data_IF_820196976472
#
_entry.id   IF_820196976472
#
_cell.length_a   1.000
_cell.length_b   1.000
_cell.length_c   1.000
_cell.angle_alpha   90.00
_cell.angle_beta   90.00
_cell.angle_gamma   90.00
#
_symmetry.space_group_name_H-M   'P 1'
#
loop_
_entity.id
_entity.type
_entity.pdbx_description
1 polymer ?
#
# COMPACT_ATOMS: atom_id res chain seq x y z
N UNK A 1 50.82 -1.02 18.60
CA UNK A 1 49.60 -2.12 18.55
C UNK A 1 48.50 -1.13 18.33
N UNK A 2 48.11 -0.99 16.73
CA UNK A 2 47.22 -0.22 16.33
C UNK A 2 45.75 -1.30 16.19
N UNK A 3 44.60 -0.78 16.64
CA UNK A 3 43.33 -2.08 16.86
C UNK A 3 42.52 -1.13 15.66
N UNK A 4 42.48 -2.63 14.30
CA UNK A 4 41.80 -2.33 13.41
C UNK A 4 40.34 -1.79 14.27
N UNK A 5 39.50 -1.39 13.89
CA UNK A 5 37.65 -1.45 14.20
C UNK A 5 37.02 -2.59 13.59
N UNK A 6 36.41 -3.08 14.12
CA UNK A 6 35.56 -4.37 13.96
C UNK A 6 34.52 -4.50 12.61
N UNK A 7 34.52 -5.46 11.61
CA UNK A 7 34.10 -5.30 10.41
C UNK A 7 32.54 -5.63 10.50
N UNK A 8 31.65 -5.65 11.83
CA UNK A 8 30.42 -5.79 12.17
C UNK A 8 29.28 -4.88 12.09
N UNK A 9 30.29 -3.37 11.75
CA UNK A 9 28.95 -2.21 11.72
C UNK A 9 28.62 -2.65 10.21
N UNK A 10 28.27 -3.48 9.16
CA UNK A 10 28.01 -3.09 8.48
C UNK A 10 26.17 -3.29 9.11
N UNK A 11 25.86 -1.93 8.53
CA UNK A 11 24.52 -0.88 9.24
C UNK A 11 23.24 -1.93 8.73
N UNK A 12 23.14 -2.44 9.25
CA UNK A 12 21.36 -2.87 8.76
C UNK A 12 21.05 -1.80 8.35
N UNK A 13 20.61 -2.06 7.20
CA UNK A 13 20.14 -0.91 6.23
C UNK A 13 18.58 -1.41 6.36
N UNK A 14 18.07 -0.61 7.26
CA UNK A 14 16.26 -0.66 7.30
C UNK A 14 15.98 -0.60 6.37
N UNK A 15 15.38 -1.76 5.68
CA UNK A 15 14.68 -1.34 4.51
C UNK A 15 13.88 -0.92 4.75
N UNK A 16 13.44 0.79 4.09
CA UNK A 16 12.25 1.75 4.76
C UNK A 16 11.34 0.91 3.66
N UNK A 17 10.08 0.49 3.83
CA UNK A 17 9.20 -0.31 3.06
C UNK A 17 7.99 0.53 3.12
N UNK A 18 7.79 1.47 1.90
CA UNK A 18 6.77 2.33 1.49
C UNK A 18 5.44 1.88 1.04
N UNK A 19 4.80 2.13 1.44
CA UNK A 19 3.54 2.06 1.21
C UNK A 19 2.66 3.36 0.59
N UNK A 20 1.72 3.20 -0.74
CA UNK A 20 1.67 3.92 -1.36
C UNK A 20 -0.20 3.46 -1.71
N UNK A 21 -1.26 4.81 -1.02
CA UNK A 21 -2.62 4.35 -1.46
C UNK A 21 -2.85 5.31 -2.57
N UNK A 22 -3.60 4.64 -3.51
CA UNK A 22 -4.29 5.65 -4.64
C UNK A 22 -5.87 5.23 -4.41
N UNK A 23 -6.65 6.51 -3.91
CA UNK A 23 -8.20 6.37 -4.10
C UNK A 23 -8.62 6.65 -5.89
N UNK A 24 -9.56 5.40 -6.14
CA UNK A 24 -9.95 5.59 -7.39
C UNK A 24 -11.57 6.30 -6.61
N UNK A 25 -11.91 7.61 -7.62
CA UNK A 25 -12.86 8.14 -7.37
C UNK A 25 -13.81 8.42 -8.75
N UNK A 26 -14.91 8.42 -8.68
CA UNK A 26 -15.97 8.45 -10.04
C UNK A 26 -15.48 10.84 -10.32
N UNK A 27 -15.52 11.10 -9.46
CA UNK A 27 -15.72 12.90 -9.49
C UNK A 27 -14.21 13.48 -9.77
N UNK A 28 -13.37 12.58 -9.41
CA UNK A 28 -11.59 13.17 -9.74
C UNK A 28 -11.06 12.93 -10.89
N UNK A 29 -11.10 13.79 -11.57
CA UNK A 29 -10.19 13.62 -12.76
C UNK A 29 -8.46 13.96 -12.63
N UNK A 30 -7.99 14.08 -11.41
CA UNK A 30 -7.11 13.90 -11.23
C UNK A 30 -6.48 12.20 -10.56
N UNK A 31 -6.09 11.12 -10.51
CA UNK A 31 -5.36 10.38 -9.53
C UNK A 31 -4.89 11.31 -8.35
N UNK A 32 -5.38 10.49 -7.10
CA UNK A 32 -4.54 10.95 -5.71
C UNK A 32 -4.17 9.80 -4.75
N UNK A 33 -2.78 10.07 -5.06
CA UNK A 33 -1.49 8.77 -4.48
C UNK A 33 -1.39 10.02 -3.30
N UNK A 34 -1.31 8.78 -2.13
CA UNK A 34 -0.52 9.16 -1.07
C UNK A 34 -0.08 8.05 -0.07
N UNK A 35 1.58 8.42 0.26
CA UNK A 35 2.19 7.61 1.37
C UNK A 35 1.89 7.33 2.33
N UNK A 36 1.73 6.01 2.89
CA UNK A 36 1.04 5.45 4.48
C UNK A 36 1.81 5.64 5.07
N UNK A 37 1.50 5.66 6.37
CA UNK A 37 2.12 5.80 7.69
C UNK A 37 2.29 4.55 8.08
N UNK A 38 2.31 3.29 7.55
CA UNK A 38 2.56 1.76 7.90
C UNK A 38 3.66 0.96 7.46
N UNK A 39 4.28 0.21 8.60
CA UNK A 39 5.23 -0.49 8.44
C UNK A 39 5.25 -1.91 8.12
N UNK A 40 4.11 -2.56 7.65
CA UNK A 40 3.38 -3.67 7.59
C UNK A 40 2.09 -3.38 6.27
N UNK A 41 1.86 -4.24 5.55
CA UNK A 41 0.69 -4.53 4.91
C UNK A 41 -0.69 -4.02 6.09
N UNK A 42 -0.95 -4.67 6.55
CA UNK A 42 -1.66 -5.32 7.46
C UNK A 42 -2.34 -3.58 8.18
N UNK A 43 -0.94 -2.97 8.38
CA UNK A 43 -0.87 -1.51 8.62
C UNK A 43 -1.75 -0.72 7.88
N UNK A 44 -0.85 -0.74 6.52
CA UNK A 44 -1.25 -0.30 4.98
C UNK A 44 -2.46 -0.26 4.78
N UNK A 45 -3.08 -2.10 4.73
CA UNK A 45 -4.32 -2.44 4.66
C UNK A 45 -5.38 -0.75 5.61
N UNK A 46 -5.35 -0.70 7.14
CA UNK A 46 -5.86 -0.43 7.80
C UNK A 46 -5.81 1.32 7.60
N UNK A 47 -4.71 1.78 7.02
CA UNK A 47 -4.75 3.07 6.89
C UNK A 47 -5.50 3.64 5.58
N UNK A 48 -5.01 2.41 4.46
CA UNK A 48 -6.27 2.72 3.01
C UNK A 48 -7.33 2.45 3.09
N UNK A 49 -7.80 1.96 4.28
CA UNK A 49 -9.32 1.51 4.56
C UNK A 49 -9.97 2.95 5.23
N UNK A 50 -9.27 3.84 6.12
CA UNK A 50 -9.45 4.89 6.59
C UNK A 50 -9.23 5.64 5.80
N UNK A 51 -8.73 6.08 4.90
CA UNK A 51 -8.62 6.84 3.59
C UNK A 51 -9.88 6.43 2.84
N UNK A 52 -10.40 5.74 2.53
CA UNK A 52 -11.13 4.84 1.67
C UNK A 52 -12.66 5.83 2.32
N UNK A 53 -12.85 5.78 3.76
CA UNK A 53 -13.95 5.94 4.16
C UNK A 53 -13.90 7.73 4.43
N UNK A 54 -13.01 8.45 4.74
CA UNK A 54 -12.83 10.22 4.65
C UNK A 54 -12.90 10.61 3.40
N UNK A 55 -12.67 9.69 1.98
CA UNK A 55 -12.88 9.62 1.03
C UNK A 55 -14.74 9.33 0.27
N UNK A 56 -15.28 10.50 0.39
CA UNK A 56 -16.54 10.09 0.21
C UNK A 56 -17.02 9.85 -1.40
N UNK A 57 -16.87 9.98 -2.13
CA UNK A 57 -16.69 9.89 -3.36
C UNK A 57 -15.82 8.73 -3.77
N UNK A 58 -14.49 8.22 -3.03
CA UNK A 58 -13.66 7.25 -3.26
C UNK A 58 -14.48 6.13 -3.50
N UNK A 59 -14.47 4.98 -4.74
CA UNK A 59 -14.93 3.85 -4.96
C UNK A 59 -14.10 3.07 -4.27
N UNK A 60 -12.45 2.80 -4.61
CA UNK A 60 -11.51 1.90 -4.41
C UNK A 60 -10.45 2.74 -3.61
N UNK A 61 -9.82 2.05 -2.74
CA UNK A 61 -7.99 2.07 -2.27
C UNK A 61 -7.04 1.38 -2.74
N UNK A 62 -6.32 1.84 -3.18
CA UNK A 62 -5.48 0.44 -4.45
C UNK A 62 -3.95 0.52 -3.11
N UNK A 63 -3.83 -0.46 -2.56
CA UNK A 63 -2.38 0.02 -2.08
C UNK A 63 -1.08 -0.89 -2.88
N UNK A 64 0.14 -0.21 -2.68
CA UNK A 64 1.34 -0.55 -3.56
C UNK A 64 2.56 -0.32 -2.63
N UNK A 65 3.15 -1.37 -2.96
CA UNK A 65 4.84 -0.99 -3.17
C UNK A 65 5.33 -1.25 -3.95
N UNK A 66 5.97 0.13 -3.79
CA UNK A 66 7.12 0.53 -5.30
C UNK A 66 6.21 0.45 -6.44
N UNK A 67 5.74 -0.05 -7.27
CA UNK A 67 5.54 -0.59 -8.79
C UNK A 67 4.60 -1.85 -8.47
N UNK A 68 4.11 -2.40 -7.51
CA UNK A 68 3.79 -3.61 -7.24
C UNK A 68 2.52 -3.26 -6.29
N UNK A 69 0.91 -3.67 -7.40
CA UNK A 69 -0.37 -3.75 -6.75
C UNK A 69 -0.16 -4.39 -5.52
N UNK A 70 -0.45 -4.69 -4.20
CA UNK A 70 -0.39 -5.23 -3.20
C UNK A 70 -2.06 -5.91 -2.73
N UNK A 71 -2.57 -5.03 -2.83
CA UNK A 71 -4.49 -5.07 -2.38
C UNK A 71 -5.51 -3.90 -2.86
N UNK A 72 -6.33 -4.28 -2.88
CA UNK A 72 -7.34 -3.46 -3.07
C UNK A 72 -8.83 -3.38 -2.41
N UNK A 73 -8.57 -2.19 -1.49
CA UNK A 73 -10.31 -2.41 -0.62
C UNK A 73 -11.23 -1.97 -1.58
N UNK A 74 -12.49 -2.11 -1.45
CA UNK A 74 -13.67 -1.24 -1.99
C UNK A 74 -14.58 -1.33 -1.24
N UNK A 75 -15.40 0.23 -1.64
CA UNK A 75 -16.29 0.21 -0.60
C UNK A 75 -17.62 -0.76 -1.20
N UNK A 76 -18.16 -1.37 -0.24
CA UNK A 76 -19.13 -2.11 -0.56
C UNK A 76 -20.81 -1.33 -1.05
N UNK A 77 -21.08 -1.58 -2.19
CA UNK A 77 -22.29 -1.20 -2.76
C UNK A 77 -23.39 -1.84 -2.09
N UNK A 78 -23.39 -2.34 -0.66
CA UNK A 78 -24.93 -2.38 -0.22
C UNK A 78 -24.17 -3.64 0.85
N UNK A 79 -22.88 -3.39 1.66
CA UNK A 79 -22.84 -4.47 2.65
C UNK A 79 -21.45 -5.60 2.38
N UNK A 80 -20.59 -5.35 3.26
CA UNK A 80 -19.04 -6.19 3.30
C UNK A 80 -18.15 -5.85 2.46
N UNK A 81 -17.40 -5.34 3.27
CA UNK A 81 -15.89 -4.82 2.46
C UNK A 81 -15.24 -6.22 2.22
N UNK A 82 -14.85 -6.52 0.71
CA UNK A 82 -13.81 -7.65 0.77
C UNK A 82 -12.48 -6.82 -0.09
N UNK A 83 -11.15 -7.31 0.72
CA UNK A 83 -10.20 -7.09 0.68
C UNK A 83 -9.68 -8.38 -0.42
N UNK A 84 -9.42 -7.89 -1.65
CA UNK A 84 -8.79 -8.91 -2.58
C UNK A 84 -7.07 -8.40 -2.59
N UNK A 85 -6.26 -9.75 -2.73
CA UNK A 85 -5.24 -9.50 -2.69
C UNK A 85 -4.69 -9.43 -4.26
N UNK A 86 -3.73 -9.08 -5.02
CA UNK A 86 -3.91 -8.68 -6.13
C UNK A 86 -2.95 -9.66 -6.68
N UNK A 87 -2.04 -10.71 -6.15
CA UNK A 87 -1.24 -11.41 -6.44
C UNK A 87 -1.77 -12.71 -7.32
N UNK A 88 -3.00 -12.65 -7.28
CA UNK A 88 -4.10 -14.26 -8.48
C UNK A 88 -4.36 -13.63 -9.63
N UNK A 89 -3.68 -12.21 -10.21
CA UNK A 89 -4.25 -11.94 -11.39
C UNK A 89 -3.24 -11.98 -12.64
N UNK A 90 -2.00 -12.87 -12.49
CA UNK A 90 -0.64 -12.42 -13.41
C UNK A 90 -0.69 -13.76 -14.40
N UNK A 91 -1.50 -14.12 -14.41
CA UNK A 91 -2.32 -15.68 -15.57
C UNK A 91 -3.31 -15.44 -16.50
N UNK A 92 -3.76 -14.19 -16.87
CA UNK A 92 -4.21 -13.88 -18.13
C UNK A 92 -2.77 -13.99 -19.13
N UNK A 93 -3.38 -15.01 -19.83
CA UNK A 93 -2.39 -14.83 -21.53
C UNK A 93 -3.13 -14.10 -22.16
N UNK A 94 -1.93 -13.50 -23.18
CA UNK A 94 -2.64 -12.44 -24.13
C UNK A 94 -3.37 -12.53 -25.31
#
# INVERSE_FOLDING_TARGET
MLRLPDASERTRQAIVVIYFCFIESDILSVPHMEPLAAANLEEARQEAEQLLYQHASGQAAHVFKEDDRLLTIRRPRGGRIVATDDLSMSLAPR
#
